data_IF_546866078790
#
_entry.id   IF_546866078790
#
_cell.length_a   1.000
_cell.length_b   1.000
_cell.length_c   1.000
_cell.angle_alpha   90.00
_cell.angle_beta   90.00
_cell.angle_gamma   90.00
#
_symmetry.space_group_name_H-M   'P 1'
#
loop_
_entity.id
_entity.type
_entity.pdbx_description
1 polymer ?
#
# COMPACT_ATOMS: atom_id res chain seq x y z
N UNK A 1 -32.74 10.72 -1.02
CA UNK A 1 -32.14 9.66 -0.57
C UNK A 1 -30.25 9.98 -0.47
N UNK A 2 -30.02 10.53 0.60
CA UNK A 2 -28.67 10.74 1.25
C UNK A 2 -28.10 9.50 1.35
N UNK A 3 -26.99 9.33 0.69
CA UNK A 3 -26.37 7.91 -0.03
C UNK A 3 -25.17 7.96 1.51
N UNK A 4 -25.19 6.63 1.90
CA UNK A 4 -23.92 6.74 3.13
C UNK A 4 -22.70 6.96 2.31
N UNK A 5 -21.25 7.22 2.69
CA UNK A 5 -20.58 7.92 1.91
C UNK A 5 -19.62 6.46 1.67
N UNK A 6 -19.54 5.51 2.34
CA UNK A 6 -18.96 3.98 1.97
C UNK A 6 -19.66 3.86 1.13
N UNK A 7 -21.34 3.70 0.86
CA UNK A 7 -22.15 2.88 -0.23
C UNK A 7 -21.68 3.97 -1.81
N UNK A 8 -21.68 5.24 -1.10
CA UNK A 8 -21.06 5.88 -2.79
C UNK A 8 -19.80 5.41 -2.82
N UNK A 9 -18.66 5.38 -1.87
CA UNK A 9 -17.73 4.78 -2.62
C UNK A 9 -17.76 3.03 -3.69
N UNK A 10 -18.16 2.49 -3.02
CA UNK A 10 -18.30 1.31 -3.22
C UNK A 10 -19.54 1.26 -4.35
N UNK A 11 -20.04 1.82 -5.06
CA UNK A 11 -20.85 2.05 -6.11
C UNK A 11 -19.86 2.80 -7.23
N UNK A 12 -18.90 3.19 -7.35
CA UNK A 12 -17.90 3.24 -8.43
C UNK A 12 -16.45 2.65 -8.44
N UNK A 13 -16.63 1.84 -7.45
CA UNK A 13 -15.35 0.98 -7.30
C UNK A 13 -15.94 -0.55 -8.12
N UNK A 14 -14.77 -0.83 -9.20
CA UNK A 14 -15.16 -2.22 -9.69
C UNK A 14 -14.42 -3.11 -10.51
N UNK A 15 -14.48 -4.42 -10.42
CA UNK A 15 -13.69 -4.96 -11.18
C UNK A 15 -14.13 -6.02 -12.26
N UNK A 16 -16.03 -5.82 -12.02
CA UNK A 16 -17.16 -6.43 -12.89
C UNK A 16 -18.20 -5.80 -13.49
N UNK A 17 -18.13 -5.68 -15.08
CA UNK A 17 -19.25 -4.60 -15.61
C UNK A 17 -20.51 -4.96 -15.35
N UNK A 18 -21.46 -3.81 -15.08
CA UNK A 18 -22.31 -3.52 -14.99
C UNK A 18 -23.57 -4.55 -13.58
N UNK A 19 -23.42 -3.93 -12.01
CA UNK A 19 -23.88 -4.14 -11.40
C UNK A 19 -25.28 -3.15 -11.27
N UNK A 20 -26.64 -2.96 -10.94
CA UNK A 20 -27.39 -2.83 -10.64
C UNK A 20 -26.74 -1.27 -9.63
N UNK A 21 -26.83 -0.51 -9.77
CA UNK A 21 -26.08 0.88 -8.85
C UNK A 21 -24.98 1.13 -8.83
N UNK A 22 -24.48 0.68 -9.98
CA UNK A 22 -23.28 1.62 -10.47
C UNK A 22 -22.91 2.44 -10.91
N UNK A 23 -22.66 3.92 -10.21
CA UNK A 23 -22.68 5.24 -11.10
C UNK A 23 -21.34 5.56 -12.09
N UNK A 24 -21.54 6.32 -12.64
CA UNK A 24 -19.99 6.78 -13.14
C UNK A 24 -18.89 7.89 -12.55
N UNK A 25 -18.09 7.63 -13.13
CA UNK A 25 -16.73 8.48 -12.29
C UNK A 25 -17.56 9.79 -12.28
N UNK A 26 -17.88 10.59 -13.41
CA UNK A 26 -18.15 11.90 -13.19
C UNK A 26 -19.59 11.79 -12.79
N UNK A 27 -20.16 11.13 -11.80
CA UNK A 27 -21.18 10.63 -11.39
C UNK A 27 -21.20 11.26 -9.80
N UNK A 28 -19.78 9.92 -9.85
CA UNK A 28 -19.57 9.57 -8.34
C UNK A 28 -18.89 11.03 -8.09
N UNK A 29 -18.34 11.86 -8.57
CA UNK A 29 -17.47 13.36 -8.41
C UNK A 29 -18.37 14.10 -7.65
N UNK A 30 -19.29 14.26 -8.95
CA UNK A 30 -20.19 15.26 -8.45
C UNK A 30 -21.50 14.71 -7.29
N UNK A 31 -21.37 13.53 -6.45
CA UNK A 31 -22.46 13.07 -5.16
C UNK A 31 -21.29 13.06 -4.40
N UNK A 32 -20.12 13.15 -4.36
CA UNK A 32 -18.85 12.61 -3.55
C UNK A 32 -18.13 14.38 -2.96
N UNK A 33 -18.06 14.70 -3.70
CA UNK A 33 -17.18 16.17 -3.65
C UNK A 33 -18.47 17.28 -3.47
N UNK A 34 -17.87 18.41 -2.30
CA UNK A 34 -18.79 19.44 -2.55
C UNK A 34 -17.71 20.08 -3.29
N UNK A 35 -19.03 21.72 -3.76
CA UNK A 35 -18.18 22.51 -4.39
C UNK A 35 -17.15 23.28 -4.30
N UNK A 36 -16.09 23.17 -5.05
CA UNK A 36 -14.72 23.49 -4.72
C UNK A 36 -13.42 22.50 -4.00
N UNK A 37 -14.26 21.11 -3.48
CA UNK A 37 -13.36 20.05 -3.14
C UNK A 37 -12.75 19.44 -4.18
N UNK A 38 -11.08 19.01 -3.99
CA UNK A 38 -10.43 17.99 -4.93
C UNK A 38 -10.62 16.62 -3.97
N UNK A 39 -10.84 15.34 -5.12
CA UNK A 39 -10.38 14.15 -4.62
C UNK A 39 -9.19 13.96 -4.10
N UNK A 40 -8.18 14.42 -4.90
CA UNK A 40 -6.47 14.03 -4.10
C UNK A 40 -6.55 14.84 -2.62
N UNK A 41 -7.08 15.57 -2.17
CA UNK A 41 -7.11 16.24 -1.16
C UNK A 41 -8.07 15.54 -0.30
N UNK A 42 -9.24 14.92 -0.50
CA UNK A 42 -10.42 14.35 0.19
C UNK A 42 -9.41 12.66 0.44
N UNK A 43 -8.61 11.93 -0.36
CA UNK A 43 -7.81 10.70 -0.47
C UNK A 43 -6.83 11.56 0.67
N UNK A 44 -5.76 12.35 0.62
CA UNK A 44 -5.25 12.86 1.69
C UNK A 44 -5.61 12.75 3.22
N UNK A 45 -6.59 13.81 3.09
CA UNK A 45 -7.23 13.89 4.46
C UNK A 45 -7.47 12.75 4.81
N UNK A 46 -8.69 11.41 3.96
CA UNK A 46 -8.96 10.51 4.42
C UNK A 46 -7.52 9.33 4.96
N UNK A 47 -6.60 9.56 4.39
CA UNK A 47 -5.25 8.42 4.48
C UNK A 47 -5.18 9.05 6.00
N UNK A 48 -4.77 10.60 5.89
CA UNK A 48 -4.26 10.61 7.54
C UNK A 48 -5.30 10.91 8.52
N UNK A 49 -6.80 10.90 8.49
CA UNK A 49 -7.63 10.55 9.78
C UNK A 49 -6.95 8.70 9.92
N UNK A 50 -7.21 8.35 9.09
CA UNK A 50 -7.23 6.71 9.32
C UNK A 50 -5.92 6.59 9.68
N UNK A 51 -4.64 6.65 9.64
CA UNK A 51 -3.42 6.44 10.71
C UNK A 51 -3.42 7.14 12.16
N UNK A 52 -4.16 8.63 11.94
CA UNK A 52 -4.41 9.59 13.42
C UNK A 52 -5.10 8.43 14.41
N UNK A 53 -6.56 8.05 13.58
CA UNK A 53 -7.81 7.22 14.54
C UNK A 53 -7.27 5.89 14.63
N UNK A 54 -6.97 5.35 13.88
CA UNK A 54 -6.49 3.59 13.31
C UNK A 54 -7.68 3.25 12.81
N UNK A 55 -8.20 4.10 12.04
CA UNK A 55 -9.45 3.38 11.32
C UNK A 55 -9.34 2.69 9.82
N UNK A 56 -9.17 1.19 10.05
CA UNK A 56 -9.34 0.51 9.15
C UNK A 56 -10.25 0.40 8.17
N UNK A 57 -11.32 0.30 8.44
CA UNK A 57 -12.59 0.97 7.40
C UNK A 57 -12.47 1.87 6.54
N UNK A 58 -12.15 3.24 7.29
CA UNK A 58 -11.20 4.13 6.06
C UNK A 58 -10.37 4.34 5.59
N UNK A 59 -9.27 3.69 6.06
CA UNK A 59 -7.55 3.25 5.27
C UNK A 59 -8.09 2.61 4.13
N UNK A 60 -9.49 1.20 4.57
CA UNK A 60 -9.47 0.25 2.93
C UNK A 60 -10.50 1.32 1.91
N UNK A 61 -11.04 1.78 2.58
CA UNK A 61 -11.98 2.74 1.27
C UNK A 61 -11.45 3.70 0.80
N UNK A 62 -10.27 5.00 1.87
CA UNK A 62 -9.52 5.74 0.93
C UNK A 62 -8.58 4.91 0.07
N UNK A 63 -7.64 3.82 0.34
CA UNK A 63 -6.87 2.70 -0.51
C UNK A 63 -7.77 2.63 -1.81
N UNK A 64 -9.04 2.29 -2.43
CA UNK A 64 -9.72 2.04 -3.02
C UNK A 64 -10.21 3.15 -3.83
N UNK A 65 -10.21 4.50 -2.98
CA UNK A 65 -10.43 5.41 -3.99
C UNK A 65 -9.24 6.23 -4.77
N UNK A 66 -8.52 6.00 -3.81
CA UNK A 66 -6.61 5.76 -4.41
C UNK A 66 -6.51 4.97 -5.87
N UNK A 67 -6.58 4.01 -5.87
CA UNK A 67 -6.41 3.05 -6.63
C UNK A 67 -7.26 3.14 -7.83
N UNK A 68 -8.43 3.47 -8.01
CA UNK A 68 -9.49 3.91 -8.82
C UNK A 68 -9.02 5.43 -9.38
N UNK A 69 -8.64 5.96 -8.65
CA UNK A 69 -8.56 7.71 -9.14
C UNK A 69 -7.12 8.50 -8.89
N UNK A 70 -6.33 7.53 -8.81
CA UNK A 70 -4.63 7.92 -8.46
C UNK A 70 -4.97 8.74 -7.08
N UNK A 71 -3.05 8.30 -6.04
CA UNK A 71 -2.98 8.63 -5.47
C UNK A 71 -1.98 9.74 -5.64
N UNK A 72 -1.71 11.19 -5.15
CA UNK A 72 -0.75 12.35 -5.11
C UNK A 72 0.68 11.94 -4.13
N UNK A 73 0.86 12.66 -4.89
CA UNK A 73 2.78 12.43 -4.39
C UNK A 73 2.93 13.18 -2.19
N UNK A 74 1.83 13.71 -2.09
CA UNK A 74 1.20 14.40 -0.62
C UNK A 74 0.66 12.79 0.47
N UNK A 75 0.22 11.73 -0.31
CA UNK A 75 0.32 11.03 0.50
C UNK A 75 1.22 9.88 0.41
N UNK A 76 2.98 10.58 -0.20
CA UNK A 76 4.06 9.37 0.67
C UNK A 76 4.28 9.17 1.95
N UNK A 77 3.91 10.19 2.64
CA UNK A 77 4.62 10.05 4.01
C UNK A 77 3.77 9.43 5.37
N UNK A 78 2.07 9.34 4.60
CA UNK A 78 1.15 9.08 5.24
C UNK A 78 1.14 7.41 4.84
N UNK A 79 1.64 7.18 4.04
CA UNK A 79 1.56 5.58 3.07
C UNK A 79 2.84 4.78 3.97
N UNK A 80 3.52 5.45 3.98
CA UNK A 80 5.01 5.15 4.33
C UNK A 80 5.15 4.77 5.62
N UNK A 81 4.22 5.79 6.55
CA UNK A 81 3.62 5.65 8.21
C UNK A 81 2.58 4.63 7.85
N UNK A 82 1.84 4.18 7.46
CA UNK A 82 0.79 3.00 7.13
C UNK A 82 1.60 1.72 7.18
N UNK A 83 2.29 1.86 6.08
CA UNK A 83 3.40 0.39 6.25
C UNK A 83 3.91 -0.23 7.42
N UNK A 84 4.11 0.56 8.35
CA UNK A 84 4.74 0.35 9.74
C UNK A 84 3.38 -0.11 10.84
N UNK A 85 2.33 -0.01 10.88
CA UNK A 85 1.50 0.09 11.46
C UNK A 85 0.84 -1.02 11.93
N UNK A 86 0.66 -1.43 13.24
CA UNK A 86 -0.10 -2.72 13.38
C UNK A 86 -1.05 -3.22 12.84
N UNK A 87 -2.28 -2.43 13.85
CA UNK A 87 -3.24 -2.39 13.85
C UNK A 87 -4.20 -2.20 12.71
N UNK A 88 -4.21 -2.92 11.69
CA UNK A 88 -4.52 -2.76 10.23
C UNK A 88 -4.01 -4.33 9.08
N UNK A 89 -4.25 -4.52 8.44
CA UNK A 89 -3.76 -5.91 8.12
C UNK A 89 -3.99 -5.22 5.96
N UNK A 90 -3.91 -3.81 5.71
CA UNK A 90 -3.75 -4.37 4.56
C UNK A 90 -1.88 -3.52 4.10
N UNK A 91 -1.17 -3.84 4.42
CA UNK A 91 0.00 -3.38 4.27
C UNK A 91 0.30 -4.22 2.76
N UNK A 92 0.25 -5.09 2.32
CA UNK A 92 -0.04 -5.50 0.81
C UNK A 92 -0.47 -4.21 -0.13
N UNK A 93 -1.60 -3.61 0.16
CA UNK A 93 -2.39 -2.33 -0.33
C UNK A 93 -1.68 -1.37 0.15
N UNK A 94 -0.97 -1.13 0.98
CA UNK A 94 -0.43 0.12 1.45
C UNK A 94 0.62 0.07 0.59
N UNK A 95 1.72 -1.06 0.43
CA UNK A 95 2.65 -1.19 -0.60
C UNK A 95 2.52 -1.03 -1.82
N UNK A 96 1.73 -1.29 -2.38
CA UNK A 96 1.20 -1.01 -3.82
C UNK A 96 0.65 0.28 -3.88
N UNK A 97 0.26 0.76 -3.16
CA UNK A 97 -0.08 2.51 -2.87
C UNK A 97 1.11 3.29 -3.04
N UNK A 98 1.94 2.70 -2.19
CA UNK A 98 3.06 3.91 -1.97
C UNK A 98 4.01 3.67 -3.11
N UNK A 99 4.13 2.25 -4.10
CA UNK A 99 4.99 1.99 -5.34
C UNK A 99 4.64 2.65 -6.68
N UNK A 100 3.15 3.13 -6.50
CA UNK A 100 2.21 3.76 -7.27
C UNK A 100 2.60 5.42 -7.72
N UNK A 101 3.31 5.92 -6.71
CA UNK A 101 3.55 7.59 -6.40
C UNK A 101 5.29 7.52 -7.26
N UNK A 102 5.34 6.05 -7.42
CA UNK A 102 7.02 6.50 -8.24
C UNK A 102 8.20 7.50 -7.99
N UNK A 103 7.94 7.03 -6.44
CA UNK A 103 8.97 8.10 -5.54
C UNK A 103 9.84 6.82 -4.67
N UNK A 104 11.33 6.96 -5.15
CA UNK A 104 12.08 5.86 -4.59
C UNK A 104 12.78 6.84 -3.45
N UNK A 105 12.87 7.55 -2.98
CA UNK A 105 14.08 8.53 -1.57
C UNK A 105 13.66 7.25 -0.49
N UNK A 106 14.80 7.78 -0.02
CA UNK A 106 15.09 7.01 1.20
C UNK A 106 13.85 6.59 2.45
N UNK A 107 13.18 7.95 2.39
CA UNK A 107 12.07 7.01 3.16
C UNK A 107 11.09 6.12 2.72
N UNK A 108 10.59 6.06 1.30
CA UNK A 108 10.54 4.92 0.60
C UNK A 108 10.88 3.61 0.82
N UNK A 109 11.95 3.44 1.08
CA UNK A 109 12.85 2.63 0.84
C UNK A 109 13.22 2.00 2.47
N UNK A 110 13.63 2.69 3.47
CA UNK A 110 13.34 2.52 4.83
C UNK A 110 12.31 2.10 5.29
N UNK A 111 10.90 2.65 4.81
CA UNK A 111 9.23 1.85 5.15
C UNK A 111 9.29 0.44 4.66
N UNK A 112 9.76 0.13 3.20
CA UNK A 112 9.78 -0.99 2.76
C UNK A 112 10.55 -2.22 3.46
N UNK A 113 11.58 -1.99 3.69
CA UNK A 113 12.50 -2.56 4.44
C UNK A 113 11.79 -3.28 5.75
N UNK A 114 11.79 -1.86 6.57
CA UNK A 114 11.28 -2.48 7.82
C UNK A 114 9.11 -2.83 7.80
N UNK A 115 8.96 -2.88 6.84
CA UNK A 115 7.45 -3.85 6.53
C UNK A 115 8.02 -5.16 6.15
N UNK A 116 9.14 -5.08 5.41
CA UNK A 116 9.54 -6.42 5.14
C UNK A 116 10.36 -7.64 6.52
N UNK A 117 10.50 -6.97 7.66
CA UNK A 117 11.16 -7.36 8.57
C UNK A 117 10.61 -7.28 9.90
N UNK A 118 9.09 -6.63 9.52
CA UNK A 118 8.23 -6.77 10.62
C UNK A 118 7.31 -8.14 10.80
N UNK A 119 7.30 -8.75 11.75
CA UNK A 119 6.01 -9.78 12.23
C UNK A 119 5.20 -9.56 12.89
N UNK A 120 4.03 -9.01 11.44
CA UNK A 120 2.54 -8.75 12.04
C UNK A 120 2.26 -10.23 12.49
N UNK A 121 1.69 -10.38 13.53
CA UNK A 121 0.56 -10.91 13.85
C UNK A 121 -0.29 -11.53 13.04
N UNK A 122 -1.25 -11.17 12.31
CA UNK A 122 -1.64 -11.35 11.21
C UNK A 122 -1.39 -12.34 10.26
N UNK A 123 0.11 -12.47 10.37
CA UNK A 123 0.68 -12.91 9.43
C UNK A 123 1.92 -14.18 9.72
N UNK A 124 1.17 -14.71 10.84
CA UNK A 124 1.39 -15.86 11.88
C UNK A 124 1.45 -16.90 10.88
N UNK A 125 0.52 -17.30 10.64
CA UNK A 125 0.34 -18.93 9.66
C UNK A 125 1.16 -18.43 8.32
N UNK A 126 1.23 -17.51 7.72
CA UNK A 126 2.50 -17.24 6.57
C UNK A 126 3.70 -17.59 6.72
N UNK A 127 3.92 -17.12 7.85
CA UNK A 127 5.48 -17.36 8.80
C UNK A 127 5.69 -18.81 9.10
N UNK A 128 5.08 -19.30 9.53
CA UNK A 128 5.01 -20.61 10.19
C UNK A 128 5.16 -21.54 9.14
N UNK A 129 4.17 -21.27 7.77
CA UNK A 129 4.31 -21.67 6.69
C UNK A 129 5.44 -21.85 5.79
N UNK A 130 6.43 -20.79 6.01
CA UNK A 130 7.55 -20.59 5.19
C UNK A 130 6.84 -19.54 4.07
N UNK A 131 5.82 -19.59 4.26
CA UNK A 131 5.20 -18.28 2.92
C UNK A 131 5.70 -17.28 2.66
N UNK A 132 5.67 -16.30 3.74
CA UNK A 132 6.49 -14.78 4.06
C UNK A 132 5.90 -13.73 2.61
N UNK A 133 4.76 -13.84 2.16
CA UNK A 133 4.32 -13.15 0.79
C UNK A 133 4.20 -12.03 1.04
N UNK A 134 4.41 -11.33 2.33
CA UNK A 134 4.82 -9.61 2.12
C UNK A 134 6.05 -9.53 2.15
N UNK A 135 6.84 -10.10 2.93
CA UNK A 135 8.00 -9.78 2.94
C UNK A 135 8.63 -9.93 1.13
N UNK A 136 8.13 -11.09 0.76
CA UNK A 136 8.83 -11.52 -0.32
C UNK A 136 8.36 -10.11 -1.66
N UNK A 137 7.28 -9.98 -1.61
CA UNK A 137 6.37 -8.32 -2.28
C UNK A 137 7.59 -7.28 -1.90
N UNK A 138 7.43 -6.93 -0.40
CA UNK A 138 9.07 -6.15 -0.18
C UNK A 138 10.15 -6.40 -0.94
N UNK A 139 10.54 -7.22 -0.71
CA UNK A 139 12.19 -7.63 -1.45
C UNK A 139 12.04 -7.55 -3.25
N UNK A 140 10.46 -7.82 -3.46
CA UNK A 140 10.38 -7.49 -5.48
C UNK A 140 10.44 -5.68 -5.65
N UNK A 141 10.02 -4.90 -4.57
CA UNK A 141 9.84 -3.92 -4.37
C UNK A 141 10.87 -2.89 -4.33
N UNK A 142 12.11 -3.58 -3.40
CA UNK A 142 13.03 -2.98 -3.28
C UNK A 142 13.92 -3.19 -4.51
N UNK A 143 14.27 -4.20 -5.04
CA UNK A 143 14.60 -4.74 -6.62
C UNK A 143 14.62 -3.57 -7.33
N UNK A 144 13.28 -3.40 -7.59
CA UNK A 144 12.45 -2.58 -8.84
C UNK A 144 12.89 -1.47 -8.82
N UNK A 145 13.19 -0.70 -6.63
CA UNK A 145 13.57 0.54 -6.37
C UNK A 145 14.85 0.84 -7.36
N UNK A 146 16.13 -0.17 -6.59
CA UNK A 146 17.33 -0.16 -7.39
C UNK A 146 18.06 0.64 -6.79
N UNK A 147 17.67 1.88 -6.12
CA UNK A 147 18.52 2.53 -5.31
C UNK A 147 19.81 1.75 -4.91
N UNK A 148 21.06 2.62 -4.51
CA UNK A 148 22.13 2.10 -3.83
C UNK A 148 21.48 1.78 -2.27
N UNK A 149 20.58 2.63 -1.79
CA UNK A 149 19.59 2.44 -0.19
C UNK A 149 18.79 1.05 -0.62
N UNK A 150 18.37 0.67 -1.54
CA UNK A 150 17.54 -0.12 -1.58
C UNK A 150 18.27 -1.90 -1.90
N UNK A 151 19.35 -1.77 -2.78
CA UNK A 151 20.42 -2.57 -2.50
C UNK A 151 21.06 -3.37 -1.42
N UNK A 152 21.41 -1.78 -0.59
CA UNK A 152 21.83 -2.20 1.00
C UNK A 152 20.62 -2.89 2.00
N UNK A 153 19.08 -3.02 1.37
CA UNK A 153 18.55 -2.98 2.22
C UNK A 153 18.05 -4.51 1.81
N UNK A 154 18.58 -4.76 0.38
CA UNK A 154 18.52 -6.17 0.15
C UNK A 154 19.47 -7.21 0.43
N UNK A 155 20.58 -6.79 0.90
CA UNK A 155 22.25 -7.16 1.29
C UNK A 155 21.62 -8.03 2.94
N UNK A 156 20.84 -6.46 3.94
CA UNK A 156 20.41 -7.12 4.88
C UNK A 156 19.65 -8.07 4.75
N UNK A 157 18.25 -7.69 3.95
CA UNK A 157 17.36 -9.15 3.75
C UNK A 157 18.21 -10.58 3.37
N UNK A 158 19.34 -10.49 2.71
CA UNK A 158 19.98 -11.56 2.39
C UNK A 158 20.71 -12.48 3.77
N UNK A 159 20.73 -11.67 4.70
CA UNK A 159 21.10 -12.08 6.40
C UNK A 159 20.33 -12.25 7.00
N UNK A 160 18.91 -12.56 7.06
CA UNK A 160 17.53 -12.65 7.78
C UNK A 160 17.64 -13.98 8.11
N UNK A 161 17.44 -13.79 9.65
CA UNK A 161 17.23 -15.02 10.26
C UNK A 161 16.03 -16.45 9.68
N UNK A 162 15.30 -15.34 8.53
CA UNK A 162 14.47 -16.61 8.41
C UNK A 162 15.29 -16.89 6.62
N UNK A 163 15.18 -17.87 6.44
CA UNK A 163 16.12 -18.57 5.31
C UNK A 163 15.61 -18.17 4.43
N UNK A 164 13.97 -18.52 4.19
CA UNK A 164 13.20 -17.99 3.05
C UNK A 164 13.41 -16.84 2.87
N UNK A 165 13.58 -15.58 3.74
CA UNK A 165 13.67 -14.15 3.53
C UNK A 165 14.81 -14.18 2.86
N UNK A 166 16.13 -14.95 3.27
CA UNK A 166 17.44 -14.60 2.86
C UNK A 166 17.64 -15.05 1.62
N UNK A 167 16.94 -16.56 1.33
CA UNK A 167 17.20 -16.75 -0.04
C UNK A 167 16.46 -16.19 -1.42
N UNK A 168 15.21 -15.49 -0.85
CA UNK A 168 14.24 -14.65 -1.66
C UNK A 168 15.05 -13.16 -2.16
N UNK A 169 15.89 -12.90 -1.22
CA UNK A 169 16.33 -11.94 -1.26
C UNK A 169 17.48 -11.78 -2.58
N UNK A 170 18.82 -12.96 -1.99
CA UNK A 170 19.72 -13.13 -3.19
C UNK A 170 19.24 -13.89 -4.32
N UNK A 171 18.15 -14.39 -4.63
CA UNK A 171 17.28 -14.88 -5.87
C UNK A 171 16.93 -13.76 -6.67
N UNK A 172 16.18 -12.63 -6.27
CA UNK A 172 15.87 -11.70 -6.72
C UNK A 172 16.99 -10.26 -7.22
N UNK A 173 18.28 -9.80 -6.19
CA UNK A 173 18.79 -9.49 -6.62
C UNK A 173 19.67 -10.02 -7.55
N UNK A 174 20.47 -11.09 -8.06
CA UNK A 174 20.74 -12.12 -9.05
C UNK A 174 19.62 -11.72 -10.13
N UNK A 175 18.59 -12.32 -9.95
CA UNK A 175 17.36 -11.86 -11.37
C UNK A 175 17.41 -10.20 -11.75
N UNK A 176 17.82 -9.05 -10.72
CA UNK A 176 17.66 -8.38 -11.34
C UNK A 176 19.00 -7.29 -11.51
N UNK A 177 20.30 -8.10 -11.61
CA UNK A 177 21.86 -8.24 -11.47
C UNK A 177 22.23 -6.94 -10.60
N UNK A 178 22.09 -6.97 -9.16
CA UNK A 178 22.00 -6.12 -8.60
C UNK A 178 23.19 -6.72 -7.20
N UNK A 179 23.98 -7.73 -7.64
CA UNK A 179 24.91 -8.26 -7.04
C UNK A 179 26.12 -7.22 -7.48
#
# INVERSE_FOLDING_TARGET
MTFNKRDLILSVINNKPLRPGKIRDEEFLTKFLKEGESLDEEIFRGLNYSLKNKDAVSLELNLYLGFHFGFSVKNKDTLASLLQEEWHEKHADVLRALLALKVNDFTVVEAIYNCAITEFDYLSDDREDGIFTLASDCIYALAKIGTSDAVQKLKLLSESKWEEIGEKAVDVMRGYNLQ
#
